data_IF_504447462011
#
_entry.id   IF_504447462011
#
_cell.length_a   1.000
_cell.length_b   1.000
_cell.length_c   1.000
_cell.angle_alpha   90.00
_cell.angle_beta   90.00
_cell.angle_gamma   90.00
#
_symmetry.space_group_name_H-M   'P 1'
#
loop_
_entity.id
_entity.type
_entity.pdbx_description
1 polymer ?
#
# COMPACT_ATOMS: atom_id res chain seq x y z
N UNK A 1 -26.24 -15.07 8.70
CA UNK A 1 -24.73 -14.52 8.77
C UNK A 1 -25.52 -13.21 8.10
N UNK A 2 -24.93 -11.91 8.52
CA UNK A 2 -25.00 -10.51 8.06
C UNK A 2 -24.33 -10.85 6.72
N UNK A 3 -23.15 -11.59 6.77
CA UNK A 3 -22.49 -11.28 5.77
C UNK A 3 -21.55 -12.94 4.73
N UNK A 4 -21.72 -12.80 3.67
CA UNK A 4 -20.92 -14.09 3.42
C UNK A 4 -19.12 -14.21 3.18
N UNK A 5 -18.93 -12.72 3.59
CA UNK A 5 -17.22 -12.60 3.32
C UNK A 5 -17.40 -11.31 4.12
N UNK A 6 -16.42 -11.21 5.45
CA UNK A 6 -15.76 -9.95 6.00
C UNK A 6 -14.25 -10.15 5.78
N UNK A 7 -14.06 -8.65 5.00
CA UNK A 7 -12.52 -8.35 4.86
C UNK A 7 -11.85 -7.55 5.65
N UNK A 8 -11.00 -8.01 6.76
CA UNK A 8 -10.22 -7.73 7.39
C UNK A 8 -8.84 -6.41 6.98
N UNK A 9 -9.03 -5.29 6.20
CA UNK A 9 -8.52 -4.67 5.99
C UNK A 9 -8.61 -3.62 4.19
N UNK A 10 -8.30 -2.97 4.02
CA UNK A 10 -8.72 -2.66 2.37
C UNK A 10 -7.59 -1.95 1.65
N UNK A 11 -6.44 -2.92 1.89
CA UNK A 11 -5.25 -2.80 1.15
C UNK A 11 -5.23 -3.73 0.01
N UNK A 12 -3.99 -3.87 -0.83
CA UNK A 12 -3.83 -4.92 -1.77
C UNK A 12 -4.34 -5.84 -1.91
N UNK A 13 -4.20 -6.99 -0.92
CA UNK A 13 -4.82 -8.09 -0.66
C UNK A 13 -6.44 -7.97 -0.69
N UNK A 14 -7.17 -7.05 0.57
CA UNK A 14 -8.13 -6.87 0.70
C UNK A 14 -9.31 -6.08 -0.32
N UNK A 15 -8.60 -5.21 -0.96
CA UNK A 15 -9.42 -4.73 -2.24
C UNK A 15 -10.01 -5.60 -3.79
N UNK A 16 -8.77 -6.86 -3.64
CA UNK A 16 -8.65 -7.55 -5.21
C UNK A 16 -9.74 -8.36 -4.32
N UNK A 17 -9.50 -9.09 -2.91
CA UNK A 17 -10.74 -10.07 -2.45
C UNK A 17 -12.01 -9.22 -2.34
N UNK A 18 -12.79 -8.03 -2.41
CA UNK A 18 -13.48 -7.56 -1.69
C UNK A 18 -13.98 -7.41 -3.95
N UNK A 19 -13.64 -6.95 -4.82
CA UNK A 19 -13.43 -7.02 -6.13
C UNK A 19 -14.17 -8.37 -6.50
N UNK A 20 -13.46 -9.49 -6.97
CA UNK A 20 -13.37 -10.64 -7.11
C UNK A 20 -14.46 -11.11 -6.21
N UNK A 21 -14.94 -11.38 -5.22
CA UNK A 21 -16.13 -11.83 -4.35
C UNK A 21 -17.30 -10.80 -5.01
N UNK A 22 -17.47 -10.04 -5.27
CA UNK A 22 -18.43 -9.49 -5.80
C UNK A 22 -18.84 -9.56 -7.22
N UNK A 23 -17.92 -9.71 -7.99
CA UNK A 23 -18.35 -10.41 -9.16
C UNK A 23 -18.75 -11.63 -9.34
N UNK A 24 -18.42 -12.60 -7.87
CA UNK A 24 -18.97 -13.59 -8.36
C UNK A 24 -20.09 -13.84 -7.67
N UNK A 25 -21.09 -12.55 -7.25
CA UNK A 25 -21.99 -12.27 -6.58
C UNK A 25 -22.14 -12.24 -4.53
N UNK A 26 -20.86 -12.92 -4.26
CA UNK A 26 -20.89 -12.79 -2.48
C UNK A 26 -21.29 -11.45 -2.39
N UNK A 27 -22.23 -11.58 -1.14
CA UNK A 27 -22.00 -10.07 0.02
C UNK A 27 -20.65 -10.13 0.35
N UNK A 28 -20.01 -9.12 0.13
CA UNK A 28 -19.05 -9.01 0.89
C UNK A 28 -18.95 -7.48 1.77
N UNK A 29 -18.21 -7.39 3.08
CA UNK A 29 -17.95 -6.12 4.10
C UNK A 29 -16.30 -6.11 4.17
N UNK A 30 -15.64 -4.89 4.06
CA UNK A 30 -14.68 -4.49 4.21
C UNK A 30 -14.30 -3.70 5.27
N UNK A 31 -13.84 -3.77 6.53
CA UNK A 31 -13.74 -3.12 7.61
C UNK A 31 -12.33 -2.37 7.89
N UNK A 32 -12.57 -1.35 7.65
CA UNK A 32 -11.30 -0.76 7.54
C UNK A 32 -10.57 0.05 9.19
N UNK A 33 -9.82 0.26 9.51
CA UNK A 33 -9.34 1.05 10.68
C UNK A 33 -9.10 2.48 10.39
N UNK A 34 -8.66 2.85 9.56
CA UNK A 34 -8.15 3.84 9.04
C UNK A 34 -9.72 4.86 8.59
N UNK A 35 -9.66 6.18 8.21
CA UNK A 35 -10.61 7.24 7.72
C UNK A 35 -10.78 6.94 6.04
N UNK A 36 -11.89 7.21 5.45
CA UNK A 36 -11.74 7.54 3.87
C UNK A 36 -10.73 9.32 3.84
N UNK A 37 -10.29 9.25 2.68
CA UNK A 37 -9.47 9.97 2.15
C UNK A 37 -9.82 10.85 1.61
N UNK A 38 -10.18 12.33 1.26
CA UNK A 38 -10.12 12.89 -0.03
C UNK A 38 -9.10 13.51 -0.01
N UNK A 39 -9.10 14.67 -1.31
CA UNK A 39 -7.58 15.04 -2.02
C UNK A 39 -7.19 16.83 -1.28
N UNK A 40 -8.45 16.92 -0.46
CA UNK A 40 -8.31 18.07 1.32
C UNK A 40 -8.11 17.79 2.10
N UNK A 41 -7.78 16.60 2.57
CA UNK A 41 -7.36 15.35 3.57
C UNK A 41 -6.26 15.29 3.61
N UNK A 42 -5.26 15.10 2.43
CA UNK A 42 -3.74 15.13 2.46
C UNK A 42 -3.11 16.36 3.05
N UNK A 43 -1.81 16.38 3.65
CA UNK A 43 -0.68 17.27 3.94
C UNK A 43 -0.80 17.52 2.76
N UNK A 44 -0.02 19.23 2.85
CA UNK A 44 1.03 19.79 1.48
C UNK A 44 2.31 19.14 1.73
N UNK A 45 2.54 19.40 3.14
CA UNK A 45 3.93 18.88 3.29
C UNK A 45 4.03 17.48 4.63
N UNK A 46 4.79 16.39 4.71
CA UNK A 46 5.25 15.88 5.58
C UNK A 46 6.07 16.28 7.11
N UNK A 47 5.54 17.97 7.22
CA UNK A 47 5.66 18.62 8.68
C UNK A 47 4.17 18.53 9.00
N UNK A 48 3.17 18.72 8.08
CA UNK A 48 1.55 18.84 9.32
C UNK A 48 1.50 17.39 9.63
N UNK A 49 2.26 16.75 10.52
CA UNK A 49 2.17 15.58 11.62
C UNK A 49 0.55 15.38 11.90
N UNK A 50 -0.62 16.13 11.82
CA UNK A 50 -1.58 15.19 12.11
C UNK A 50 -2.42 15.05 10.95
N UNK A 51 -1.76 15.40 9.87
CA UNK A 51 -2.36 14.84 9.07
C UNK A 51 -1.65 14.42 7.82
N UNK A 52 -0.28 13.80 8.30
CA UNK A 52 0.28 13.09 7.73
C UNK A 52 0.73 11.55 9.05
N UNK A 53 1.18 11.50 9.88
CA UNK A 53 1.16 10.47 10.61
C UNK A 53 -0.49 9.87 11.05
N UNK A 54 -0.19 8.51 11.66
CA UNK A 54 -1.00 7.69 12.23
C UNK A 54 -0.69 7.33 13.54
N UNK A 55 -0.99 8.61 14.11
CA UNK A 55 -0.76 8.36 15.86
C UNK A 55 -2.15 8.62 16.60
N UNK A 56 -2.76 8.11 16.22
CA UNK A 56 -4.33 7.79 17.01
C UNK A 56 -4.60 8.27 18.56
N UNK A 57 -3.27 8.04 18.89
CA UNK A 57 -3.02 8.50 20.68
C UNK A 57 -3.03 9.52 21.21
N UNK A 58 -2.39 10.87 20.35
CA UNK A 58 -2.50 11.68 19.96
C UNK A 58 -3.32 12.59 19.27
N UNK A 59 -4.21 12.13 18.63
CA UNK A 59 -5.62 12.99 17.86
C UNK A 59 -5.18 12.43 16.15
N UNK A 60 -3.60 11.95 15.73
CA UNK A 60 -3.03 12.30 14.75
C UNK A 60 -3.33 10.98 13.87
N UNK A 61 -4.33 11.44 12.10
CA UNK A 61 -4.75 10.39 12.14
C UNK A 61 -4.95 10.18 10.54
N UNK A 62 -3.46 10.67 10.07
CA UNK A 62 -2.79 10.90 8.84
C UNK A 62 -3.09 9.34 8.00
N UNK A 63 -2.41 9.52 6.75
CA UNK A 63 -1.66 7.93 5.99
C UNK A 63 -0.71 7.23 6.48
N UNK A 64 -0.01 7.81 7.17
CA UNK A 64 1.85 7.36 6.95
C UNK A 64 1.95 6.96 8.96
N UNK A 65 1.94 5.22 9.18
CA UNK A 65 2.29 5.04 10.31
C UNK A 65 3.74 4.53 10.24
N UNK A 66 4.46 4.62 11.37
CA UNK A 66 5.49 4.89 11.53
C UNK A 66 5.26 3.32 12.69
N UNK A 67 6.07 1.81 12.77
CA UNK A 67 5.74 1.12 13.87
C UNK A 67 7.42 0.74 14.09
N UNK A 68 7.57 1.24 15.08
CA UNK A 68 9.28 1.23 15.56
C UNK A 68 9.64 -0.40 16.57
N UNK A 69 9.99 -0.97 15.93
CA UNK A 69 10.76 -2.35 16.75
C UNK A 69 12.42 -2.24 16.51
N UNK A 70 12.57 -3.56 17.83
CA UNK A 70 13.69 -2.91 18.56
C UNK A 70 14.63 -3.01 17.05
N UNK A 71 14.64 -3.10 15.83
CA UNK A 71 16.19 -3.10 15.08
C UNK A 71 15.82 -2.75 13.70
N UNK A 72 14.31 -2.49 13.45
CA UNK A 72 13.64 -2.21 12.02
C UNK A 72 12.42 -1.24 12.38
N UNK A 73 12.29 -0.14 11.72
CA UNK A 73 10.76 0.65 11.77
C UNK A 73 10.40 0.20 10.51
N UNK A 74 9.43 -0.18 10.41
CA UNK A 74 8.52 -0.48 9.79
C UNK A 74 7.36 0.60 9.14
N UNK A 75 6.61 0.86 7.61
CA UNK A 75 6.55 2.46 7.44
C UNK A 75 5.43 1.47 6.65
N UNK A 76 3.80 1.80 7.19
CA UNK A 76 2.43 1.36 6.12
C UNK A 76 1.78 2.54 6.35
N UNK A 77 0.77 2.45 5.18
CA UNK A 77 -0.43 3.09 4.94
C UNK A 77 -1.50 2.98 6.03
N UNK A 78 -2.10 3.77 6.23
CA UNK A 78 -3.91 3.28 6.85
C UNK A 78 -4.90 4.50 6.64
N UNK A 79 -5.91 3.35 6.34
CA UNK A 79 -7.23 4.22 5.32
C UNK A 79 -7.74 3.58 4.32
N UNK A 80 -8.98 4.10 3.81
CA UNK A 80 -9.65 3.24 2.69
C UNK A 80 -8.60 2.83 1.62
N UNK A 81 -8.05 1.96 1.51
CA UNK A 81 -7.19 1.39 0.22
C UNK A 81 -5.53 1.24 0.75
N UNK A 82 -5.01 1.59 2.22
CA UNK A 82 -4.21 0.92 3.09
C UNK A 82 -2.38 1.50 2.46
N UNK A 83 -1.56 0.96 1.99
CA UNK A 83 -0.48 0.83 1.72
C UNK A 83 -0.51 1.68 0.42
N UNK A 84 -1.56 2.02 -0.95
CA UNK A 84 -1.60 2.43 -1.69
C UNK A 84 -1.67 4.13 -1.74
N UNK A 85 -2.42 4.40 -0.66
CA UNK A 85 -2.17 6.04 0.01
C UNK A 85 -0.92 6.19 -0.05
N UNK A 86 0.27 5.80 0.33
CA UNK A 86 1.25 6.24 1.01
C UNK A 86 2.65 5.58 0.22
N UNK A 87 2.24 4.75 -0.37
CA UNK A 87 3.69 4.11 -1.60
C UNK A 87 3.77 5.01 -2.35
N UNK A 88 5.25 4.49 -2.98
CA UNK A 88 5.45 5.17 -4.08
C UNK A 88 5.57 4.91 -5.67
N UNK A 89 4.32 4.32 -5.20
CA UNK A 89 3.99 3.47 -6.90
C UNK A 89 4.70 2.38 -7.70
N UNK A 90 6.03 2.35 -7.02
CA UNK A 90 6.55 0.71 -7.93
C UNK A 90 5.95 -0.21 -8.22
N UNK A 91 5.95 -1.05 -9.45
CA UNK A 91 5.02 -2.59 -9.56
C UNK A 91 6.18 -3.01 -10.41
N UNK A 92 7.68 -3.33 -9.62
CA UNK A 92 8.45 -4.42 -10.10
C UNK A 92 8.01 -5.93 -10.30
N UNK A 93 8.02 -6.23 -11.72
CA UNK A 93 7.59 -7.86 -11.90
C UNK A 93 8.52 -8.63 -10.76
N UNK A 94 8.60 -9.54 -10.07
CA UNK A 94 9.56 -10.57 -9.38
C UNK A 94 10.80 -11.35 -10.42
N UNK A 95 11.84 -11.55 -10.18
CA UNK A 95 12.87 -12.12 -11.04
C UNK A 95 12.61 -13.48 -11.24
N UNK A 96 13.42 -14.88 -12.10
CA UNK A 96 12.99 -15.75 -11.48
C UNK A 96 13.17 -16.68 -10.59
N UNK A 97 14.65 -15.61 -9.46
CA UNK A 97 14.69 -16.63 -8.11
C UNK A 97 13.35 -16.46 -7.45
N UNK A 98 12.52 -15.86 -6.81
CA UNK A 98 11.12 -15.89 -6.95
C UNK A 98 10.21 -16.97 -6.92
N UNK A 99 10.28 -17.02 -7.90
CA UNK A 99 9.90 -18.23 -8.75
C UNK A 99 9.91 -19.53 -8.41
N UNK A 100 11.04 -19.48 -8.33
CA UNK A 100 11.99 -20.69 -7.77
C UNK A 100 12.35 -20.84 -6.49
N UNK A 101 11.60 -20.58 -6.00
CA UNK A 101 12.83 -20.47 -4.33
C UNK A 101 12.24 -21.76 -3.76
N UNK A 102 13.13 -21.74 -3.25
CA UNK A 102 13.01 -23.26 -2.44
C UNK A 102 12.13 -23.64 -0.89
N UNK A 103 12.00 -22.48 -0.36
CA UNK A 103 10.79 -22.13 0.37
C UNK A 103 9.31 -22.75 -0.55
N UNK A 104 8.96 -22.55 -1.83
CA UNK A 104 7.92 -22.89 -2.08
C UNK A 104 7.79 -23.30 -3.80
N UNK A 105 8.58 -23.43 -4.33
CA UNK A 105 9.27 -23.54 -6.16
C UNK A 105 8.14 -25.12 -6.37
N UNK A 106 8.50 -25.90 -5.45
CA UNK A 106 8.01 -26.98 -5.36
C UNK A 106 6.92 -27.24 -5.32
N UNK A 107 6.10 -26.52 -4.90
CA UNK A 107 4.59 -26.71 -5.14
C UNK A 107 4.19 -26.39 -6.43
N UNK A 108 4.14 -25.85 -7.08
CA UNK A 108 3.67 -25.17 -8.47
C UNK A 108 4.57 -24.69 -9.37
N UNK A 109 4.11 -24.95 -10.99
CA UNK A 109 4.78 -24.24 -11.45
C UNK A 109 4.69 -22.47 -11.70
N UNK A 110 5.00 -21.33 -10.70
CA UNK A 110 4.66 -20.84 -10.24
C UNK A 110 4.52 -19.59 -11.08
N UNK A 111 5.50 -19.33 -12.01
CA UNK A 111 5.67 -18.53 -13.25
C UNK A 111 4.45 -18.43 -14.09
N UNK A 112 3.94 -20.01 -14.50
CA UNK A 112 2.81 -19.98 -15.35
C UNK A 112 1.85 -19.52 -14.43
N UNK A 113 1.45 -20.29 -13.44
CA UNK A 113 0.05 -20.16 -12.60
C UNK A 113 0.08 -18.62 -12.61
N UNK A 114 1.13 -17.72 -12.44
CA UNK A 114 0.85 -16.65 -11.39
C UNK A 114 0.99 -15.58 -12.86
N UNK A 115 1.40 -15.58 -13.46
CA UNK A 115 1.57 -14.95 -15.13
C UNK A 115 0.18 -13.91 -15.40
N UNK A 116 -0.91 -14.60 -15.60
CA UNK A 116 -2.16 -13.99 -15.58
C UNK A 116 -2.72 -13.02 -15.10
N UNK A 117 -2.41 -13.25 -13.55
CA UNK A 117 -2.84 -12.32 -12.37
C UNK A 117 -1.55 -11.34 -12.52
N UNK A 118 0.15 -11.41 -12.76
CA UNK A 118 -0.01 -9.94 -13.09
C UNK A 118 0.13 -9.16 -14.07
N UNK A 119 -0.55 -9.98 -15.25
CA UNK A 119 -0.89 -8.93 -16.18
C UNK A 119 -2.49 -8.15 -15.88
N UNK A 120 -3.11 -8.69 -15.24
CA UNK A 120 -4.35 -8.29 -14.31
C UNK A 120 -4.02 -7.47 -13.29
N UNK A 121 -3.09 -6.96 -12.49
CA UNK A 121 -2.37 -6.71 -11.84
C UNK A 121 -1.41 -5.15 -12.05
N UNK A 122 -1.15 -5.71 -13.32
CA UNK A 122 -0.50 -4.22 -13.96
C UNK A 122 -1.62 -3.33 -14.41
N UNK A 123 -2.64 -4.25 -15.62
CA UNK A 123 -3.82 -3.33 -16.07
C UNK A 123 -4.74 -2.53 -14.82
N UNK A 124 -4.74 -3.06 -13.91
CA UNK A 124 -5.48 -2.43 -12.81
C UNK A 124 -5.42 -1.37 -12.50
N UNK A 125 -3.59 -1.46 -11.75
CA UNK A 125 -3.11 -0.72 -11.35
C UNK A 125 -2.54 0.45 -12.57
N UNK A 126 -2.70 0.40 -13.86
CA UNK A 126 -2.47 1.54 -14.65
C UNK A 126 -1.44 1.58 -14.62
N UNK A 127 0.07 0.35 -14.89
CA UNK A 127 0.96 0.74 -15.06
C UNK A 127 1.49 1.15 -16.21
N UNK A 128 2.59 2.24 -15.97
CA UNK A 128 2.86 3.06 -16.99
C UNK A 128 4.07 3.41 -16.96
N UNK A 129 5.60 3.65 -17.34
CA UNK A 129 6.68 3.80 -17.45
C UNK A 129 6.62 5.13 -17.29
N UNK A 130 7.38 6.01 -16.42
CA UNK A 130 8.00 6.98 -16.40
C UNK A 130 8.73 7.30 -17.35
N UNK A 131 7.73 8.56 -18.34
CA UNK A 131 8.22 9.14 -19.38
C UNK A 131 9.23 10.16 -19.64
N UNK A 132 9.85 10.87 -18.17
CA UNK A 132 11.23 12.19 -18.24
C UNK A 132 12.26 11.47 -17.53
N UNK A 133 13.13 11.97 -17.32
CA UNK A 133 14.27 12.07 -16.77
C UNK A 133 14.56 13.30 -16.05
N UNK A 134 15.13 13.10 -14.53
CA UNK A 134 15.38 13.90 -13.08
C UNK A 134 16.69 13.73 -13.42
N UNK A 135 17.14 15.39 -12.36
CA UNK A 135 18.73 14.93 -12.48
C UNK A 135 18.88 13.98 -11.18
N UNK A 136 18.20 13.66 -10.32
CA UNK A 136 18.50 12.00 -9.58
C UNK A 136 19.08 10.69 -10.64
N UNK A 137 17.91 10.83 -11.81
CA UNK A 137 17.77 9.68 -12.67
C UNK A 137 19.40 10.09 -13.75
N UNK A 138 19.90 11.12 -14.12
CA UNK A 138 21.27 11.74 -14.55
C UNK A 138 22.32 11.01 -13.78
N UNK A 139 22.19 11.22 -12.23
CA UNK A 139 23.13 10.87 -11.47
C UNK A 139 23.32 9.71 -11.69
N UNK A 140 21.66 8.44 -11.52
CA UNK A 140 22.23 6.97 -11.13
C UNK A 140 22.66 6.47 -12.80
N UNK A 141 22.41 7.32 -13.88
CA UNK A 141 23.13 6.75 -14.90
C UNK A 141 25.02 6.95 -15.30
N UNK A 142 25.10 7.81 -14.48
CA UNK A 142 26.77 8.31 -14.31
C UNK A 142 26.98 6.94 -13.56
N UNK A 143 26.62 6.88 -12.56
CA UNK A 143 26.81 5.98 -11.32
C UNK A 143 27.07 4.23 -12.07
N UNK A 144 25.71 4.03 -12.80
CA UNK A 144 25.77 3.01 -13.68
C UNK A 144 26.69 3.13 -14.57
N UNK A 145 27.00 4.17 -15.56
CA UNK A 145 28.92 3.48 -16.31
C UNK A 145 29.84 3.41 -15.20
N UNK A 146 30.03 3.71 -14.30
CA UNK A 146 31.01 4.28 -13.16
C UNK A 146 31.29 2.64 -12.58
N UNK A 147 29.97 2.01 -12.70
CA UNK A 147 30.11 0.43 -12.10
C UNK A 147 30.26 -0.67 -12.85
N UNK A 148 30.34 -0.07 -14.26
CA UNK A 148 30.54 -0.94 -15.65
C UNK A 148 28.89 -2.01 -15.79
N UNK A 149 27.90 -0.89 -15.53
CA UNK A 149 26.44 -1.50 -15.89
C UNK A 149 25.58 -0.54 -16.44
N UNK A 150 25.76 -0.12 -17.71
CA UNK A 150 24.88 1.56 -18.09
C UNK A 150 23.84 0.57 -18.35
N UNK A 151 23.46 -0.75 -19.11
CA UNK A 151 22.16 -1.09 -19.89
C UNK A 151 21.14 -1.70 -18.39
N UNK A 152 21.67 -1.54 -17.21
CA UNK A 152 20.74 -2.01 -16.05
C UNK A 152 20.44 -0.86 -15.14
N UNK A 153 20.20 0.07 -15.97
CA UNK A 153 19.08 1.36 -15.36
C UNK A 153 18.02 1.61 -16.53
N UNK A 154 17.02 1.90 -15.84
CA UNK A 154 15.59 1.35 -16.69
C UNK A 154 14.72 2.49 -15.83
N UNK A 155 14.04 2.76 -16.46
CA UNK A 155 12.65 4.31 -15.96
C UNK A 155 12.02 3.05 -15.33
N UNK A 156 11.14 3.69 -14.03
CA UNK A 156 10.33 3.04 -13.10
C UNK A 156 9.06 2.18 -13.77
N UNK A 157 8.72 1.38 -13.44
CA UNK A 157 6.95 0.93 -13.84
C UNK A 157 6.25 1.39 -12.82
N UNK A 158 5.39 2.41 -12.72
CA UNK A 158 4.79 3.19 -11.47
C UNK A 158 2.94 2.66 -11.80
N UNK A 159 2.39 2.88 -11.10
CA UNK A 159 0.66 3.37 -10.66
C UNK A 159 0.09 4.76 -10.71
N UNK A 160 0.80 5.39 -11.93
CA UNK A 160 0.12 6.86 -12.19
C UNK A 160 -0.08 7.25 -13.36
N UNK A 161 -1.15 7.77 -13.32
CA UNK A 161 -1.59 8.84 -14.94
C UNK A 161 -1.06 9.84 -15.31
N UNK A 162 -0.28 9.80 -16.43
CA UNK A 162 0.71 10.75 -17.20
C UNK A 162 -0.26 11.90 -17.62
N UNK A 163 -0.77 11.40 -18.44
CA UNK A 163 -1.77 12.42 -18.99
C UNK A 163 -1.09 13.42 -19.31
N UNK A 164 -2.26 14.23 -20.03
CA UNK A 164 -1.70 16.26 -20.08
C UNK A 164 -1.84 16.44 -18.78
N UNK A 165 -0.77 17.12 -18.18
CA UNK A 165 -0.57 17.77 -16.96
C UNK A 165 -1.54 18.32 -16.56
N UNK A 166 -2.32 18.27 -14.80
CA UNK A 166 -3.47 19.10 -14.76
C UNK A 166 -4.79 18.70 -15.23
N UNK A 167 -4.60 17.82 -16.83
CA UNK A 167 -6.09 17.87 -17.25
C UNK A 167 -6.96 16.56 -16.68
N UNK A 168 -7.73 16.85 -16.81
CA UNK A 168 -9.00 15.42 -16.23
C UNK A 168 -9.87 14.54 -17.38
N UNK A 169 -9.58 13.66 -17.58
CA UNK A 169 -10.35 12.92 -18.58
C UNK A 169 -11.21 11.98 -17.54
N UNK A 170 -12.42 10.90 -18.21
CA UNK A 170 -12.78 9.92 -17.98
C UNK A 170 -11.41 8.13 -17.32
N UNK A 171 -12.37 7.90 -16.91
CA UNK A 171 -11.08 7.17 -16.88
C UNK A 171 -10.68 6.11 -17.82
N UNK A 172 -9.46 6.34 -17.94
CA UNK A 172 -8.70 5.55 -18.69
C UNK A 172 -7.66 4.71 -18.85
N UNK A 173 -8.22 3.67 -17.62
CA UNK A 173 -8.27 2.60 -17.08
C UNK A 173 -8.72 1.25 -17.42
N UNK A 174 -10.03 1.07 -17.21
CA UNK A 174 -11.23 0.12 -16.60
C UNK A 174 -11.90 0.04 -17.35
N UNK A 175 -11.92 0.86 -18.82
CA UNK A 175 -12.89 0.61 -19.96
C UNK A 175 -13.98 1.77 -19.63
N UNK A 176 -13.85 2.77 -18.84
CA UNK A 176 -14.68 3.76 -18.60
C UNK A 176 -15.27 3.09 -17.11
N UNK A 177 -15.08 2.57 -16.65
CA UNK A 177 -16.12 2.19 -14.70
C UNK A 177 -15.42 2.41 -13.90
N UNK A 178 -14.09 3.06 -14.05
CA UNK A 178 -13.69 3.66 -12.96
C UNK A 178 -13.90 5.51 -12.54
N UNK A 179 -13.50 5.67 -11.29
CA UNK A 179 -13.40 7.26 -11.60
C UNK A 179 -12.33 8.05 -12.59
N UNK A 180 -12.76 9.46 -12.91
CA UNK A 180 -11.92 10.24 -13.52
C UNK A 180 -10.46 10.21 -13.02
N UNK A 181 -9.54 10.35 -13.65
CA UNK A 181 -8.11 10.64 -13.48
C UNK A 181 -7.79 12.38 -14.38
N UNK A 182 -6.73 13.00 -13.37
CA UNK A 182 -5.78 13.84 -13.85
C UNK A 182 -4.32 13.90 -13.99
N UNK A 183 -4.13 13.77 -15.56
CA UNK A 183 -2.56 14.30 -15.55
C UNK A 183 -1.95 14.63 -14.53
N UNK A 184 -0.70 13.57 -13.97
CA UNK A 184 0.56 13.96 -13.57
C UNK A 184 1.02 15.38 -13.24
N UNK A 185 1.14 16.27 -12.55
CA UNK A 185 1.64 17.51 -12.38
C UNK A 185 3.27 17.05 -11.95
N UNK A 186 3.66 16.15 -11.54
CA UNK A 186 5.19 15.84 -10.84
C UNK A 186 5.10 16.42 -10.06
N UNK A 187 5.02 16.92 -8.89
CA UNK A 187 5.13 17.24 -7.63
C UNK A 187 6.04 16.66 -6.58
N UNK A 188 6.04 15.61 -6.82
CA UNK A 188 6.45 15.14 -5.77
C UNK A 188 6.23 14.15 -4.28
N UNK A 189 4.47 14.32 -4.64
CA UNK A 189 3.85 14.10 -3.38
C UNK A 189 3.34 12.81 -3.37
N UNK A 190 3.99 12.28 -3.94
CA UNK A 190 3.11 10.72 -3.96
C UNK A 190 3.32 10.15 -2.75
N UNK A 191 4.06 10.05 -1.61
CA UNK A 191 3.99 9.60 -0.47
C UNK A 191 3.75 10.16 0.61
N UNK A 192 3.06 11.76 0.64
CA UNK A 192 2.20 12.14 1.32
C UNK A 192 0.40 12.58 0.98
N UNK A 193 0.23 11.22 -0.05
CA UNK A 193 -1.01 11.44 -0.60
C UNK A 193 -1.11 12.31 -1.79
N UNK A 194 -1.73 11.73 -2.86
CA UNK A 194 -1.96 12.74 -4.16
C UNK A 194 -3.32 12.69 -4.26
N UNK A 195 -2.84 14.64 -3.92
CA UNK A 195 -3.97 15.38 -4.33
C UNK A 195 -4.28 15.96 -5.76
N UNK A 196 -3.88 15.77 -6.49
CA UNK A 196 -4.14 15.70 -7.79
C UNK A 196 -4.39 14.61 -8.56
N UNK A 197 -5.23 13.99 -8.28
CA UNK A 197 -5.90 12.78 -8.70
C UNK A 197 -5.09 11.89 -9.90
N UNK A 198 -3.77 12.08 -9.70
CA UNK A 198 -3.27 11.53 -10.96
C UNK A 198 -2.68 10.16 -9.71
N UNK A 199 -2.53 9.75 -8.79
CA UNK A 199 -1.74 8.78 -8.54
C UNK A 199 -3.44 7.00 -8.74
N UNK A 200 -2.64 6.00 -9.13
CA UNK A 200 -3.92 4.92 -9.27
C UNK A 200 -4.30 4.36 -8.09
N UNK A 201 -4.40 4.68 -7.03
CA UNK A 201 -4.64 4.34 -5.46
C UNK A 201 -6.01 3.34 -5.49
N UNK A 202 -6.26 2.25 -4.61
CA UNK A 202 -7.08 1.29 -4.44
C UNK A 202 -8.40 2.12 -4.30
N UNK A 203 -8.54 2.57 -3.44
CA UNK A 203 -9.79 3.88 -3.53
C UNK A 203 -10.37 4.24 -4.44
N UNK A 204 -9.31 4.16 -5.52
CA UNK A 204 -9.93 4.79 -7.23
C UNK A 204 -9.70 3.37 -8.30
N UNK A 205 -9.89 1.97 -8.11
CA UNK A 205 -9.57 1.37 -8.61
C UNK A 205 -10.60 -0.71 -8.19
N UNK A 206 -9.70 -1.13 -7.47
CA UNK A 206 -10.56 -2.27 -7.12
C UNK A 206 -11.75 -1.60 -6.06
N UNK A 207 -11.23 -1.07 -5.10
CA UNK A 207 -12.34 -0.42 -3.67
C UNK A 207 -13.51 0.28 -4.50
N UNK A 208 -13.37 1.13 -5.80
CA UNK A 208 -14.10 1.72 -6.58
C UNK A 208 -15.33 0.86 -7.21
N UNK A 209 -14.64 0.24 -7.79
CA UNK A 209 -15.97 -0.96 -8.81
C UNK A 209 -16.10 -2.09 -7.56
N UNK A 210 -15.86 -2.36 -6.18
CA UNK A 210 -15.94 -2.73 -5.47
C UNK A 210 -17.27 -2.50 -5.19
N UNK A 211 -17.27 -1.29 -4.48
CA UNK A 211 -18.37 -0.34 -4.08
C UNK A 211 -19.68 -0.36 -4.86
N UNK A 212 -18.88 0.12 -6.45
CA UNK A 212 -20.31 0.56 -7.16
C UNK A 212 -21.02 -1.16 -7.90
N UNK A 213 -20.64 -2.38 -7.53
CA UNK A 213 -21.01 -3.43 -7.55
C UNK A 213 -21.73 -3.89 -6.00
N UNK A 214 -21.74 -3.27 -4.80
CA UNK A 214 -22.69 -3.49 -4.02
C UNK A 214 -21.62 -3.83 -2.33
N UNK A 215 -20.27 -3.88 -2.57
CA UNK A 215 -19.48 -4.07 -1.62
C UNK A 215 -19.55 -2.90 -0.68
N UNK A 216 -19.67 -3.41 0.23
CA UNK A 216 -19.83 -2.45 1.54
C UNK A 216 -18.42 -2.19 2.41
N UNK A 217 -17.96 -0.87 2.46
CA UNK A 217 -16.88 -0.29 2.97
C UNK A 217 -17.09 0.55 4.20
N UNK A 218 -16.69 -0.19 5.57
CA UNK A 218 -16.68 0.48 6.69
C UNK A 218 -15.14 0.90 7.15
N UNK A 219 -15.17 2.06 7.14
CA UNK A 219 -13.87 2.83 7.56
C UNK A 219 -13.86 3.22 9.09
N UNK A 220 -12.91 3.78 9.68
CA UNK A 220 -13.02 3.79 11.27
C UNK A 220 -13.54 2.72 11.88
N UNK A 221 -12.78 1.37 11.69
CA UNK A 221 -13.53 0.08 11.68
C UNK A 221 -12.56 -0.62 12.54
N UNK A 222 -11.75 -0.92 13.29
CA UNK A 222 -10.81 -1.71 13.82
C UNK A 222 -11.46 -2.74 13.92
N UNK A 223 -10.89 -4.19 13.51
CA UNK A 223 -11.46 -5.82 14.21
C UNK A 223 -10.77 -5.67 15.38
N UNK A 224 -10.97 -6.24 16.23
CA UNK A 224 -10.26 -6.98 17.86
C UNK A 224 -10.53 -8.24 18.29
N UNK A 225 -11.47 -9.02 17.69
CA UNK A 225 -11.53 -9.80 18.06
C UNK A 225 -12.04 -10.73 16.60
N UNK A 226 -12.33 -12.17 16.31
CA UNK A 226 -12.45 -13.31 15.58
C UNK A 226 -12.83 -14.43 16.56
N UNK A 227 -13.97 -14.88 16.43
CA UNK A 227 -14.11 -16.37 16.90
C UNK A 227 -15.25 -17.57 16.24
N UNK A 228 -14.73 -18.50 15.73
CA UNK A 228 -15.89 -19.58 15.41
C UNK A 228 -17.07 -19.51 15.71
N UNK A 229 -18.22 -19.82 15.37
CA UNK A 229 -19.41 -19.92 15.79
C UNK A 229 -19.87 -21.32 15.91
N UNK A 230 -20.90 -21.63 16.77
CA UNK A 230 -21.67 -23.74 16.89
C UNK A 230 -21.63 -23.87 15.74
N UNK A 231 -22.35 -23.34 14.70
CA UNK A 231 -23.11 -23.66 13.50
C UNK A 231 -22.48 -23.33 12.38
N UNK A 232 -21.16 -23.09 12.65
CA UNK A 232 -20.11 -22.65 11.39
C UNK A 232 -20.29 -21.16 11.02
N UNK A 233 -19.38 -20.56 10.89
CA UNK A 233 -18.90 -19.56 10.31
C UNK A 233 -18.90 -18.99 11.31
N UNK A 234 -18.14 -17.23 11.63
CA UNK A 234 -17.55 -16.56 12.39
C UNK A 234 -18.48 -15.73 12.73
N UNK A 235 -17.46 -14.93 14.50
CA UNK A 235 -18.42 -13.52 14.97
C UNK A 235 -17.19 -12.88 14.92
N UNK A 236 -17.27 -11.91 14.44
CA UNK A 236 -15.91 -10.94 14.31
C UNK A 236 -16.62 -9.53 15.36
N UNK A 237 -15.58 -8.92 16.40
CA UNK A 237 -15.75 -8.03 17.15
C UNK A 237 -14.70 -6.74 16.39
N UNK A 238 -15.65 -5.74 16.80
CA UNK A 238 -14.74 -4.39 16.37
C UNK A 238 -14.60 -3.47 17.06
N UNK A 239 -14.03 -2.56 16.95
CA UNK A 239 -14.28 -1.07 17.94
C UNK A 239 -14.34 -0.07 16.25
N UNK A 240 -15.37 0.87 16.27
CA UNK A 240 -15.77 2.08 15.43
C UNK A 240 -15.96 3.67 15.82
N UNK A 241 -15.56 4.08 15.37
CA UNK A 241 -15.16 5.42 15.37
C UNK A 241 -13.78 6.12 15.54
N UNK A 242 -13.97 7.68 15.31
CA UNK A 242 -12.68 8.69 15.17
C UNK A 242 -12.28 9.39 16.39
N UNK A 243 -13.38 9.36 17.50
CA UNK A 243 -13.52 10.20 18.25
C UNK A 243 -12.14 10.01 19.88
N UNK A 244 -11.86 10.72 20.58
CA UNK A 244 -11.30 10.40 22.11
C UNK A 244 -12.78 9.95 22.80
N UNK A 245 -13.88 10.98 22.24
CA UNK A 245 -15.07 10.45 22.95
C UNK A 245 -16.38 8.52 23.66
N UNK A 246 -15.12 7.93 23.07
CA UNK A 246 -15.76 6.32 22.95
C UNK A 246 -15.74 5.53 21.52
N UNK A 247 -14.83 4.87 21.59
CA UNK A 247 -14.95 3.90 20.26
C UNK A 247 -16.39 3.05 20.90
N UNK A 248 -17.17 2.93 20.07
CA UNK A 248 -18.45 1.90 20.02
C UNK A 248 -17.84 0.68 19.40
N UNK A 249 -17.95 -0.55 20.43
CA UNK A 249 -17.90 -1.55 20.24
C UNK A 249 -19.40 -1.93 19.24
N UNK A 250 -18.84 -2.98 18.43
CA UNK A 250 -19.70 -3.34 17.11
C UNK A 250 -19.41 -5.10 16.99
N UNK A 251 -20.31 -6.01 16.79
CA UNK A 251 -20.30 -7.34 16.63
C UNK A 251 -20.59 -7.51 14.99
N UNK A 252 -20.12 -7.94 14.51
CA UNK A 252 -21.35 -8.94 13.23
C UNK A 252 -20.53 -10.29 13.17
N UNK A 253 -21.25 -11.01 12.14
CA UNK A 253 -21.57 -12.74 11.70
C UNK A 253 -21.20 -12.40 10.31
N UNK A 254 -20.31 -13.58 9.71
CA UNK A 254 -20.24 -13.84 8.39
C UNK A 254 -19.80 -15.46 8.44
N UNK A 255 -20.05 -15.86 6.93
CA UNK A 255 -19.34 -17.06 6.59
C UNK A 255 -17.92 -17.08 6.35
N UNK A 256 -17.46 -16.52 6.14
CA UNK A 256 -16.24 -16.75 5.92
C UNK A 256 -15.43 -15.11 6.32
N UNK A 257 -13.81 -15.55 6.77
CA UNK A 257 -13.21 -14.34 7.29
C UNK A 257 -12.03 -14.14 6.11
N UNK A 258 -11.30 -13.03 5.36
CA UNK A 258 -10.29 -12.73 4.91
C UNK A 258 -9.42 -11.50 5.75
N UNK A 259 -8.25 -12.30 6.35
CA UNK A 259 -7.21 -11.30 6.81
C UNK A 259 -6.60 -10.66 5.80
N UNK A 260 -6.87 -9.08 6.06
CA UNK A 260 -6.22 -8.37 4.69
C UNK A 260 -5.35 -7.30 5.30
N UNK A 261 -4.96 -7.20 6.59
CA UNK A 261 -4.60 -6.57 7.58
C UNK A 261 -2.88 -5.81 7.84
N UNK A 262 -2.83 -6.54 6.36
CA UNK A 262 -1.16 -6.05 6.17
C UNK A 262 -0.62 -7.34 7.38
N UNK A 263 1.16 -7.56 7.33
CA UNK A 263 1.71 -7.64 8.30
C UNK A 263 1.97 -7.30 9.76
N UNK A 264 1.78 -5.63 9.52
CA UNK A 264 1.32 -5.53 11.29
C UNK A 264 0.25 -5.63 11.86
N UNK A 265 -0.98 -5.40 11.11
CA UNK A 265 -2.35 -5.87 11.46
C UNK A 265 -2.54 -7.58 11.64
N UNK A 266 -2.56 -7.99 10.40
CA UNK A 266 -2.84 -9.37 10.21
C UNK A 266 -1.93 -10.19 11.39
N UNK A 267 -0.57 -10.54 11.56
CA UNK A 267 -0.11 -11.02 12.48
C UNK A 267 -0.43 -11.27 13.88
N UNK A 268 -0.21 -10.32 14.64
CA UNK A 268 -0.46 -9.94 15.87
C UNK A 268 -1.87 -10.14 16.29
N UNK A 269 -3.17 -10.35 15.40
CA UNK A 269 -4.53 -10.08 15.52
C UNK A 269 -4.49 -11.94 16.04
N UNK A 270 -3.96 -12.49 14.87
CA UNK A 270 -4.22 -13.43 14.48
C UNK A 270 -3.30 -14.91 15.83
N UNK A 271 -1.64 -14.25 16.35
CA UNK A 271 -1.51 -14.98 17.47
C UNK A 271 -2.07 -14.27 18.35
N UNK A 272 -2.62 -13.61 18.87
CA UNK A 272 -3.59 -12.69 20.04
C UNK A 272 -4.98 -13.79 19.70
N UNK A 273 -5.43 -14.37 18.65
CA UNK A 273 -6.52 -15.39 18.41
C UNK A 273 -6.32 -16.51 18.81
N UNK A 274 -5.19 -16.82 18.50
CA UNK A 274 -4.37 -18.72 18.97
C UNK A 274 -4.29 -19.02 20.20
N UNK A 275 -3.87 -18.03 20.95
CA UNK A 275 -3.33 -17.83 22.17
C UNK A 275 -4.92 -18.12 23.53
N UNK A 276 -6.07 -17.79 23.00
CA UNK A 276 -7.12 -17.75 23.36
C UNK A 276 -8.05 -19.11 23.22
N UNK A 277 -9.09 -19.97 23.87
CA UNK A 277 -9.94 -20.61 23.81
C UNK A 277 -10.77 -20.69 23.08
N UNK A 278 -11.07 -18.48 23.24
CA UNK A 278 -12.64 -18.00 23.00
C UNK A 278 -12.00 -17.45 21.49
N UNK A 279 -10.74 -18.03 20.95
CA UNK A 279 -10.55 -17.25 19.56
C UNK A 279 -10.76 -18.09 18.36
N UNK A 280 -9.29 -18.44 17.94
CA UNK A 280 -9.21 -19.04 16.91
C UNK A 280 -7.95 -20.40 17.35
N UNK A 281 -7.99 -21.23 18.48
CA UNK A 281 -7.25 -22.03 19.18
C UNK A 281 -6.55 -22.98 18.09
N UNK A 282 -7.53 -23.75 17.25
CA UNK A 282 -6.50 -24.42 15.77
C UNK A 282 -5.83 -23.63 15.38
N UNK A 283 -5.03 -22.34 15.02
CA UNK A 283 -4.42 -21.77 14.34
C UNK A 283 -2.95 -22.54 14.33
N UNK A 284 -2.50 -22.91 13.46
CA UNK A 284 -1.26 -23.22 13.17
C UNK A 284 0.10 -22.85 14.17
N UNK A 285 0.95 -23.76 14.12
CA UNK A 285 2.47 -23.31 15.28
C UNK A 285 2.80 -22.53 14.08
N UNK A 286 2.98 -22.10 12.77
CA UNK A 286 3.51 -21.78 11.89
C UNK A 286 3.05 -20.44 11.53
N UNK A 287 1.86 -19.61 12.18
CA UNK A 287 1.38 -18.55 12.52
C UNK A 287 2.69 -17.19 12.92
N UNK A 288 2.96 -16.77 12.41
CA UNK A 288 4.07 -15.63 13.07
C UNK A 288 5.58 -16.32 13.13
N UNK A 289 5.75 -17.35 12.45
CA UNK A 289 7.00 -18.17 12.40
C UNK A 289 7.90 -18.02 11.55
N UNK A 290 7.51 -16.48 10.50
CA UNK A 290 8.35 -16.63 9.49
C UNK A 290 7.83 -14.83 9.26
N UNK A 291 8.87 -14.11 9.33
CA UNK A 291 8.84 -12.51 8.77
C UNK A 291 10.10 -11.68 7.63
N UNK A 292 9.60 -11.38 6.54
CA UNK A 292 10.42 -10.48 5.89
C UNK A 292 10.24 -9.41 5.87
N UNK A 293 11.53 -8.35 5.39
CA UNK A 293 11.07 -6.83 5.38
C UNK A 293 11.51 -6.46 4.25
N UNK A 294 11.72 -7.47 3.31
CA UNK A 294 12.26 -6.98 1.71
C UNK A 294 13.30 -6.32 1.49
N UNK A 295 14.49 -6.35 3.15
CA UNK A 295 15.97 -5.88 3.17
C UNK A 295 16.19 -4.28 2.46
N UNK A 296 14.84 -3.61 2.85
CA UNK A 296 15.09 -2.33 2.18
C UNK A 296 15.86 -1.00 3.22
N UNK A 297 16.81 -0.63 2.33
CA UNK A 297 17.48 0.28 2.94
C UNK A 297 17.38 1.99 2.65
N UNK A 298 17.12 2.42 3.56
CA UNK A 298 16.75 4.29 2.91
C UNK A 298 18.40 5.08 3.00
N UNK A 299 18.73 5.42 2.75
CA UNK A 299 20.08 6.26 2.55
C UNK A 299 19.70 7.85 2.32
N UNK A 300 20.09 8.99 3.51
CA UNK A 300 20.41 9.61 3.31
C UNK A 300 21.28 10.67 1.83
N UNK A 301 20.31 11.43 1.38
CA UNK A 301 21.17 11.91 0.38
C UNK A 301 20.56 13.64 0.78
N UNK A 302 21.65 14.46 0.79
CA UNK A 302 21.67 15.79 0.47
C UNK A 302 22.24 16.79 -0.36
N UNK A 303 22.13 17.98 -0.96
CA UNK A 303 22.49 18.84 -1.96
C UNK A 303 22.78 19.76 -1.21
N UNK A 304 24.07 20.58 -1.51
CA UNK A 304 23.21 22.66 -1.35
C UNK A 304 22.11 22.64 -1.76
N UNK A 305 21.26 24.05 -1.46
CA UNK A 305 20.45 24.65 -1.57
C UNK A 305 20.08 25.60 -2.95
N UNK A 306 20.95 25.27 -3.58
CA UNK A 306 21.10 25.75 -5.15
C UNK A 306 19.97 24.40 -6.33
N UNK A 307 19.79 23.33 -5.79
CA UNK A 307 19.15 22.23 -6.83
C UNK A 307 17.80 21.66 -6.13
N UNK A 308 16.84 21.81 -6.70
CA UNK A 308 15.44 21.18 -6.53
C UNK A 308 15.45 19.56 -6.91
N UNK A 309 15.57 18.86 -5.93
CA UNK A 309 15.10 17.38 -5.98
C UNK A 309 13.94 16.55 -5.80
N UNK A 310 13.32 17.91 -5.68
CA UNK A 310 11.76 17.64 -5.88
C UNK A 310 11.23 17.07 -6.88
N UNK A 311 11.36 17.77 -8.03
CA UNK A 311 10.49 17.48 -9.25
C UNK A 311 10.75 16.19 -9.62
N UNK A 312 9.23 15.54 -9.97
CA UNK A 312 9.05 14.30 -10.57
C UNK A 312 7.74 13.24 -10.31
N UNK A 313 8.11 12.27 -10.11
CA UNK A 313 7.38 11.47 -9.36
C UNK A 313 8.33 10.59 -7.83
N UNK A 314 7.54 10.53 -7.27
CA UNK A 314 8.66 9.66 -5.74
C UNK A 314 9.74 8.55 -6.13
N UNK A 315 9.57 7.89 -6.85
CA UNK A 315 10.75 7.34 -7.58
C UNK A 315 10.75 7.23 -9.16
N UNK A 316 11.45 7.69 -9.81
CA UNK A 316 11.47 7.40 -11.14
C UNK A 316 12.09 6.72 -12.12
N UNK A 317 12.83 5.83 -11.68
CA UNK A 317 13.95 4.99 -11.95
C UNK A 317 14.37 3.95 -11.42
N UNK A 318 15.10 3.07 -11.95
CA UNK A 318 15.55 1.93 -10.98
C UNK A 318 17.27 1.28 -11.78
N UNK A 319 18.31 1.74 -10.98
CA UNK A 319 19.40 1.06 -11.18
C UNK A 319 19.53 -0.25 -10.32
N UNK A 320 19.55 -1.68 -11.18
CA UNK A 320 20.48 -2.71 -11.11
C UNK A 320 22.02 -3.42 -10.56
N UNK A 321 22.48 -2.02 -9.52
CA UNK A 321 23.88 -2.44 -8.94
C UNK A 321 24.33 -3.55 -9.01
N UNK A 322 23.89 -4.94 -8.63
CA UNK A 322 24.47 -6.34 -8.74
C UNK A 322 23.29 -7.33 -9.15
N UNK A 323 23.54 -8.77 -8.74
CA UNK A 323 22.17 -9.73 -8.89
C UNK A 323 21.27 -9.65 -8.12
N UNK A 324 21.64 -8.91 -6.97
CA UNK A 324 20.49 -8.99 -5.64
C UNK A 324 19.99 -7.54 -5.08
N UNK A 325 20.78 -6.74 -5.68
CA UNK A 325 20.93 -5.30 -5.04
C UNK A 325 20.11 -4.26 -6.23
N UNK A 326 19.23 -3.68 -5.86
CA UNK A 326 18.81 -1.94 -6.70
C UNK A 326 18.84 -0.71 -6.24
N UNK A 327 18.58 0.25 -7.07
CA UNK A 327 18.84 1.56 -6.06
C UNK A 327 17.72 2.23 -6.78
N UNK A 328 17.14 3.04 -6.04
CA UNK A 328 15.92 3.95 -6.49
C UNK A 328 15.92 5.11 -5.92
N UNK A 329 15.92 6.13 -6.87
CA UNK A 329 15.82 8.01 -6.10
C UNK A 329 14.33 7.99 -5.97
N UNK A 330 14.14 8.03 -4.71
CA UNK A 330 13.28 8.18 -3.44
C UNK A 330 12.89 9.84 -2.95
N UNK A 331 12.18 10.75 -3.35
CA UNK A 331 11.79 12.24 -3.12
C UNK A 331 10.41 12.29 -2.54
N UNK A 332 10.17 13.16 -1.67
CA UNK A 332 9.07 14.01 -1.57
C UNK A 332 9.16 15.24 -1.82
N UNK A 333 7.38 15.71 -2.26
CA UNK A 333 7.19 16.73 -2.63
C UNK A 333 8.21 18.02 -1.61
N UNK A 334 8.73 19.27 -2.42
CA UNK A 334 9.12 20.64 -1.57
C UNK A 334 8.61 20.96 -0.69
N UNK A 335 9.58 20.94 0.12
CA UNK A 335 9.09 21.45 1.67
C UNK A 335 8.50 20.49 2.34
N UNK A 336 9.12 19.60 1.99
CA UNK A 336 8.61 17.83 2.49
C UNK A 336 9.99 17.38 3.48
N UNK A 337 10.37 17.94 4.80
CA UNK A 337 11.55 17.70 5.24
C UNK A 337 11.69 16.51 6.14
N UNK A 338 10.44 16.23 6.72
CA UNK A 338 10.58 15.20 8.33
C UNK A 338 11.84 14.48 8.27
N UNK A 339 12.03 13.66 7.30
CA UNK A 339 13.04 12.72 7.40
C UNK A 339 14.15 13.05 7.63
N UNK A 340 15.00 14.33 7.44
CA UNK A 340 15.92 14.78 7.53
C UNK A 340 16.50 14.67 9.00
N UNK A 341 15.25 14.79 9.98
CA UNK A 341 15.50 15.16 10.94
C UNK A 341 16.16 13.13 11.69
N UNK A 342 15.93 11.97 10.50
CA UNK A 342 16.06 10.92 11.30
C UNK A 342 17.80 10.73 10.58
N UNK A 343 18.59 11.30 10.04
CA UNK A 343 19.65 11.71 9.76
C UNK A 343 20.25 12.58 10.30
N UNK A 344 20.02 13.40 11.31
CA UNK A 344 20.88 14.27 12.09
C UNK A 344 21.93 13.87 12.57
N UNK A 345 23.37 14.17 12.94
CA UNK A 345 23.45 15.20 12.26
C UNK A 345 24.03 15.71 11.31
N UNK A 346 23.76 14.54 10.24
CA UNK A 346 24.55 14.56 9.18
C UNK A 346 24.07 15.65 7.82
N UNK A 347 23.03 16.29 8.21
CA UNK A 347 22.14 16.98 6.82
C UNK A 347 21.69 18.21 7.39
#
# INVERSE_FOLDING_TARGET
MDWDYAIVGSGFGGSVSALRLVEKGYRALVLEKGRRFGAEDFPRSNWNLPRWLWLPALGFRGIFKMTFLRHVTVLSGVGVGGGSLVYANTLPTPKDEFFTSPSWGHLADWRAELAPHYATALRMLGAAQYPRETYSDQVLREIAKDIGRPDQFAPARVAVYFGEPGKTVPDPYLGGEGPDRTGCIECGACMTGCRHNAKNTLDKNYLWLAEKRGVRIEADTEVTWVRELPGGGYRIDATTGAGWFGKRKRSLTTRNVIFAGGVLGTVPLLLKLKASPEGLPRLSEGVGAFVRTNSEALIGVTTRADRDLSEGIAITSVLHTDEHSHLEPVRYAKGSGFFRLLMAPHV
#
